data_IF_425364552720
#
_entry.id   IF_425364552720
#
_cell.length_a   1.000
_cell.length_b   1.000
_cell.length_c   1.000
_cell.angle_alpha   90.00
_cell.angle_beta   90.00
_cell.angle_gamma   90.00
#
_symmetry.space_group_name_H-M   'P 1'
#
loop_
_entity.id
_entity.type
_entity.pdbx_description
1 polymer ?
#
# COMPACT_ATOMS: atom_id res chain seq x y z
N UNK A 1 7.70 17.44 11.04
CA UNK A 1 6.65 17.90 9.93
C UNK A 1 5.43 18.16 9.80
N UNK A 2 4.66 16.58 10.39
CA UNK A 2 3.42 16.68 10.84
C UNK A 2 2.61 17.88 11.30
N UNK A 3 3.20 18.07 12.77
CA UNK A 3 2.80 19.28 13.77
C UNK A 3 3.00 20.88 12.77
N UNK A 4 3.62 21.02 11.91
CA UNK A 4 3.41 21.84 11.34
C UNK A 4 2.40 21.92 9.79
N UNK A 5 2.40 20.91 9.46
CA UNK A 5 1.14 21.08 8.18
C UNK A 5 -0.02 21.03 9.40
N UNK A 6 -0.14 20.58 9.98
CA UNK A 6 -1.71 20.43 11.25
C UNK A 6 -1.77 22.32 11.76
N UNK A 7 -0.62 22.61 11.85
CA UNK A 7 -0.74 24.36 12.51
C UNK A 7 -1.13 24.83 11.58
N UNK A 8 -0.75 24.84 10.39
CA UNK A 8 -1.38 25.78 8.74
C UNK A 8 -2.45 25.27 8.39
N UNK A 9 -2.80 23.45 8.55
CA UNK A 9 -4.43 23.67 8.27
C UNK A 9 -5.34 24.14 9.12
N UNK A 10 -5.10 24.82 10.52
CA UNK A 10 -5.90 25.11 11.46
C UNK A 10 -5.80 26.40 11.30
N UNK A 11 -4.86 27.50 10.78
CA UNK A 11 -4.54 28.19 10.53
C UNK A 11 -5.08 29.25 8.87
N UNK A 12 -5.33 27.56 8.00
CA UNK A 12 -5.74 28.17 6.77
C UNK A 12 -6.31 26.99 6.21
N UNK A 13 -8.08 27.18 6.63
CA UNK A 13 -9.02 26.07 6.91
C UNK A 13 -9.11 25.64 5.35
N UNK A 14 -8.90 26.35 4.50
CA UNK A 14 -8.69 26.07 2.91
C UNK A 14 -7.54 25.45 2.33
N UNK A 15 -6.99 24.93 3.17
CA UNK A 15 -5.47 23.61 2.86
C UNK A 15 -6.26 22.32 3.21
N UNK A 16 -7.60 22.07 3.92
CA UNK A 16 -8.02 20.80 4.65
C UNK A 16 -8.18 20.34 3.18
N UNK A 17 -8.94 20.30 2.47
CA UNK A 17 -9.38 19.65 1.77
C UNK A 17 -8.04 19.51 0.33
N UNK A 18 -7.31 20.25 0.05
CA UNK A 18 -6.01 19.89 -0.62
C UNK A 18 -5.01 18.59 0.34
N UNK A 19 -4.83 18.66 1.88
CA UNK A 19 -4.42 17.83 2.82
C UNK A 19 -4.85 16.20 2.07
N UNK A 20 -6.33 16.62 2.41
CA UNK A 20 -7.23 15.42 2.31
C UNK A 20 -6.78 14.48 0.87
N UNK A 21 -6.51 15.20 -0.27
CA UNK A 21 -6.21 14.26 -1.68
C UNK A 21 -4.85 14.00 -1.06
N UNK A 22 -3.83 14.78 -1.18
CA UNK A 22 -2.83 14.78 -1.32
C UNK A 22 -2.37 13.10 -0.49
N UNK A 23 -2.86 13.31 1.18
CA UNK A 23 -2.87 12.46 1.64
C UNK A 23 -3.26 10.75 1.26
N UNK A 24 -4.85 11.24 1.25
CA UNK A 24 -5.74 10.12 0.17
C UNK A 24 -4.93 9.38 -1.17
N UNK A 25 -4.37 9.85 -1.93
CA UNK A 25 -3.56 9.80 -2.87
C UNK A 25 -2.30 8.71 -2.46
N UNK A 26 -1.35 9.77 -1.70
CA UNK A 26 -0.14 8.75 -0.90
C UNK A 26 -0.55 7.61 -0.07
N UNK A 27 -1.58 7.38 0.58
CA UNK A 27 -1.79 6.44 1.35
C UNK A 27 -2.13 5.56 0.53
N UNK A 28 -3.78 5.81 -0.50
CA UNK A 28 -3.91 4.90 -1.13
C UNK A 28 -2.32 4.07 -1.64
N UNK A 29 -1.74 4.44 -3.03
CA UNK A 29 -0.41 4.68 -3.49
C UNK A 29 0.44 3.00 -2.50
N UNK A 30 0.21 3.87 -1.19
CA UNK A 30 1.04 2.94 -0.57
C UNK A 30 0.49 1.55 -0.05
N UNK A 31 -0.71 1.87 0.02
CA UNK A 31 -1.62 0.52 0.33
C UNK A 31 -1.66 -0.70 -0.98
N UNK A 32 -1.51 0.29 -2.01
CA UNK A 32 -1.88 -0.49 -3.38
C UNK A 32 0.47 -1.38 -3.34
N UNK A 33 0.96 -0.72 -3.55
CA UNK A 33 2.08 -1.53 -3.29
C UNK A 33 2.61 -2.46 -2.26
N UNK A 34 1.67 -2.20 -1.00
CA UNK A 34 1.95 -2.86 0.06
C UNK A 34 0.43 -4.42 -0.20
N UNK A 35 -0.11 -3.86 -1.03
CA UNK A 35 -0.89 -4.87 -1.15
C UNK A 35 -0.26 -5.99 -2.48
N UNK A 36 0.48 -5.35 -3.28
CA UNK A 36 1.29 -5.93 -4.66
C UNK A 36 2.57 -6.89 -3.81
N UNK A 37 2.99 -6.20 -2.88
CA UNK A 37 4.16 -6.81 -2.17
C UNK A 37 4.13 -7.89 -1.51
N UNK A 38 3.07 -7.80 -0.70
CA UNK A 38 2.45 -8.85 0.11
C UNK A 38 1.60 -10.42 -0.34
N UNK A 39 0.47 -10.02 -1.43
CA UNK A 39 -0.09 -10.70 -1.48
C UNK A 39 -0.03 -11.38 -3.21
N UNK A 40 0.79 -11.31 -3.68
CA UNK A 40 1.40 -11.28 -5.06
C UNK A 40 2.42 -12.38 -4.97
N UNK A 41 2.50 -13.70 -5.89
CA UNK A 41 2.70 -15.25 -5.39
C UNK A 41 4.18 -14.90 -6.26
N UNK A 42 4.75 -13.81 -6.73
CA UNK A 42 5.90 -13.60 -7.56
C UNK A 42 6.95 -13.23 -6.56
N UNK A 43 6.59 -12.74 -5.75
CA UNK A 43 7.30 -11.71 -4.52
C UNK A 43 7.61 -12.66 -3.61
N UNK A 44 8.73 -12.93 -2.89
CA UNK A 44 9.51 -13.91 -1.98
C UNK A 44 10.16 -13.18 -1.23
N UNK A 45 9.67 -12.63 0.31
CA UNK A 45 10.13 -12.53 1.13
C UNK A 45 10.94 -13.47 2.20
N UNK A 46 10.28 -14.73 2.01
CA UNK A 46 11.17 -15.66 2.95
C UNK A 46 11.83 -16.67 1.89
N UNK A 47 13.19 -16.52 1.76
CA UNK A 47 14.02 -16.74 0.71
C UNK A 47 14.45 -18.57 1.92
N UNK A 48 13.80 -18.80 3.15
CA UNK A 48 14.66 -20.15 3.15
C UNK A 48 13.62 -21.28 3.33
N UNK A 49 12.86 -20.84 3.87
CA UNK A 49 11.63 -21.84 4.13
C UNK A 49 10.30 -22.12 3.09
N UNK A 50 10.31 -21.04 2.15
CA UNK A 50 9.29 -20.58 0.64
C UNK A 50 10.21 -19.82 -0.64
N UNK A 51 11.27 -20.68 -0.84
CA UNK A 51 11.92 -19.42 -1.41
C UNK A 51 11.40 -19.29 -3.13
N UNK A 52 10.10 -20.22 -3.20
CA UNK A 52 9.51 -19.97 -5.04
C UNK A 52 7.74 -20.63 -4.10
N UNK A 53 7.59 -19.13 -3.68
CA UNK A 53 5.93 -18.93 -3.32
C UNK A 53 5.08 -19.87 -4.14
N UNK A 54 5.30 -19.64 -5.26
CA UNK A 54 3.99 -19.84 -6.54
C UNK A 54 3.89 -21.90 -6.36
N UNK A 55 4.77 -22.30 -6.01
CA UNK A 55 4.91 -23.99 -5.22
C UNK A 55 3.92 -24.23 -4.55
N UNK A 56 2.97 -23.36 -3.75
CA UNK A 56 2.03 -23.61 -3.02
C UNK A 56 1.01 -23.17 -4.00
N UNK A 57 0.99 -22.81 -5.12
CA UNK A 57 -0.61 -22.67 -6.05
C UNK A 57 -0.57 -23.62 -6.82
N UNK A 58 -2.42 -24.40 -6.83
CA UNK A 58 -2.45 -24.96 -7.62
C UNK A 58 -2.75 -24.59 -8.98
N UNK A 59 -2.75 -25.67 -10.18
CA UNK A 59 -2.32 -25.02 -11.67
C UNK A 59 -3.92 -24.30 -11.59
N UNK A 60 -5.05 -24.55 -10.67
CA UNK A 60 -6.20 -23.76 -10.65
C UNK A 60 -6.58 -22.95 -9.88
N UNK A 61 -5.45 -22.05 -9.72
CA UNK A 61 -5.52 -20.90 -8.16
C UNK A 61 -5.35 -19.93 -9.34
N UNK A 62 -6.46 -19.14 -9.67
CA UNK A 62 -6.53 -17.56 -10.02
C UNK A 62 -6.44 -16.78 -8.82
N UNK A 63 -5.41 -15.97 -8.41
CA UNK A 63 -4.91 -14.89 -7.57
C UNK A 63 -5.23 -13.60 -7.98
N UNK A 64 -5.75 -13.25 -9.45
CA UNK A 64 -5.38 -11.91 -9.72
C UNK A 64 -6.64 -11.30 -9.87
N UNK A 65 -8.19 -12.02 -9.82
CA UNK A 65 -9.51 -11.77 -9.60
C UNK A 65 -9.90 -12.20 -8.17
N UNK A 66 -8.69 -12.05 -6.95
CA UNK A 66 -9.52 -12.73 -5.49
C UNK A 66 -9.46 -11.66 -4.85
#
# INVERSE_FOLDING_TARGET
MFRVMVSHARKHPSLIPLFLIIGSGGVGAALYLMRLAVFNPDVCWDKKNNPEPWNKLSPSDQYKVK
#
